data_IF_915968929669
#
_entry.id   IF_915968929669
#
_cell.length_a   1.000
_cell.length_b   1.000
_cell.length_c   1.000
_cell.angle_alpha   90.00
_cell.angle_beta   90.00
_cell.angle_gamma   90.00
#
_symmetry.space_group_name_H-M   'P 1'
#
loop_
_entity.id
_entity.type
_entity.pdbx_description
1 polymer ?
#
# COMPACT_ATOMS: atom_id res chain seq x y z
N UNK A 1 2.13 44.51 -2.34
CA UNK A 1 3.02 43.44 -1.87
C UNK A 1 2.52 42.23 -1.21
N UNK A 2 2.74 41.10 -1.28
CA UNK A 2 2.50 40.03 -1.25
C UNK A 2 3.25 39.95 -0.18
N UNK A 3 2.77 39.87 1.20
CA UNK A 3 3.43 39.33 2.54
C UNK A 3 4.37 38.37 2.92
N UNK A 4 5.76 38.07 3.05
CA UNK A 4 6.37 37.01 3.05
C UNK A 4 5.55 36.35 4.39
N UNK A 5 4.93 36.62 5.06
CA UNK A 5 4.07 35.49 6.42
C UNK A 5 2.95 34.67 5.29
N UNK A 6 2.41 35.50 4.79
CA UNK A 6 1.27 35.09 3.35
C UNK A 6 1.75 33.86 2.45
N UNK A 7 3.09 34.16 1.55
CA UNK A 7 3.93 33.43 1.33
C UNK A 7 4.13 32.13 2.38
N UNK A 8 4.72 32.27 3.20
CA UNK A 8 5.11 31.34 3.94
C UNK A 8 3.65 30.01 4.48
N UNK A 9 2.34 31.05 4.79
CA UNK A 9 1.79 30.27 5.06
C UNK A 9 0.85 29.38 3.92
N UNK A 10 0.44 30.11 2.80
CA UNK A 10 0.74 29.47 1.43
C UNK A 10 1.26 28.28 0.83
N UNK A 11 2.45 28.17 1.32
CA UNK A 11 3.81 27.15 0.80
C UNK A 11 3.50 26.25 1.78
N UNK A 12 3.20 25.83 3.31
CA UNK A 12 2.89 25.41 4.34
C UNK A 12 1.79 24.00 3.33
N UNK A 13 0.77 24.84 2.98
CA UNK A 13 -0.34 23.79 2.40
C UNK A 13 0.18 22.96 1.05
N UNK A 14 1.36 23.12 0.64
CA UNK A 14 1.76 22.48 -0.38
C UNK A 14 2.72 20.93 -0.14
N UNK A 15 2.91 21.20 1.10
CA UNK A 15 3.38 19.68 1.83
C UNK A 15 2.52 18.76 2.17
N UNK A 16 1.57 18.14 1.85
CA UNK A 16 1.07 17.24 2.09
C UNK A 16 0.17 16.53 1.19
N UNK A 17 0.07 14.92 1.43
CA UNK A 17 -0.82 13.93 0.92
C UNK A 17 -1.97 14.63 0.44
N UNK A 18 -2.72 14.15 -1.22
CA UNK A 18 -4.43 14.16 -1.51
C UNK A 18 -4.80 13.43 -0.35
N UNK A 19 -5.75 14.31 0.41
CA UNK A 19 -6.47 13.57 1.61
C UNK A 19 -7.80 14.02 0.93
N UNK A 20 -8.65 12.68 0.11
CA UNK A 20 -9.82 13.36 -0.47
C UNK A 20 -11.14 12.34 0.46
N UNK A 21 -12.07 12.90 1.16
CA UNK A 21 -13.37 12.64 0.98
C UNK A 21 -14.07 12.20 -0.04
N UNK A 22 -14.74 11.08 -0.41
CA UNK A 22 -15.81 10.74 -0.97
C UNK A 22 -17.02 9.90 -0.51
N UNK A 23 -18.68 10.29 -1.20
CA UNK A 23 -19.60 9.96 -0.59
C UNK A 23 -19.74 10.03 0.80
N UNK A 24 -19.24 11.09 2.04
CA UNK A 24 -19.00 11.31 3.12
C UNK A 24 -18.11 10.26 3.84
N UNK A 25 -17.29 9.17 3.37
CA UNK A 25 -16.23 8.22 3.61
C UNK A 25 -14.80 8.92 3.60
N UNK A 26 -14.13 9.33 4.38
CA UNK A 26 -12.88 10.09 4.74
C UNK A 26 -12.00 8.87 5.24
N UNK A 27 -10.73 9.16 4.56
CA UNK A 27 -9.53 8.35 5.41
C UNK A 27 -9.32 8.43 6.70
N UNK A 28 -9.09 7.46 7.45
CA UNK A 28 -8.59 7.16 8.81
C UNK A 28 -7.48 6.47 9.19
N UNK A 29 -6.57 7.07 9.67
CA UNK A 29 -5.40 6.21 10.08
C UNK A 29 -4.90 6.44 11.55
N UNK A 30 -3.86 5.43 12.14
CA UNK A 30 -3.59 5.62 13.51
C UNK A 30 -2.19 6.17 13.46
N UNK A 31 -1.24 5.96 14.23
CA UNK A 31 -0.28 6.93 14.86
C UNK A 31 0.90 6.78 13.99
N UNK A 32 1.70 7.70 14.37
CA UNK A 32 3.34 7.33 13.38
C UNK A 32 3.19 7.40 11.74
N UNK A 33 2.17 7.56 11.14
CA UNK A 33 1.60 7.05 9.82
C UNK A 33 2.74 8.35 9.17
N UNK A 34 3.36 8.11 7.58
CA UNK A 34 3.61 9.16 6.74
C UNK A 34 3.10 8.84 5.53
N UNK A 35 2.93 10.15 4.94
CA UNK A 35 2.11 10.11 3.52
C UNK A 35 3.25 11.04 3.04
N UNK A 36 3.57 10.90 2.09
CA UNK A 36 4.57 12.03 0.91
C UNK A 36 3.68 13.10 -0.06
N UNK A 37 4.26 14.05 -0.09
CA UNK A 37 3.41 15.04 -0.41
C UNK A 37 2.60 15.18 -1.88
N UNK A 38 2.95 14.05 -2.62
CA UNK A 38 2.54 13.56 -3.87
C UNK A 38 1.71 12.15 -3.50
N UNK A 39 1.74 11.78 -2.65
CA UNK A 39 0.60 10.87 -2.38
C UNK A 39 -0.58 10.71 -2.54
N UNK A 40 -2.03 10.09 -2.91
CA UNK A 40 -3.26 10.52 -2.91
C UNK A 40 -3.84 9.00 -2.40
N UNK A 41 -4.74 9.86 -1.23
CA UNK A 41 -5.90 8.64 -0.45
C UNK A 41 -6.94 9.01 -0.49
N UNK A 42 -7.92 8.43 -0.84
CA UNK A 42 -9.19 8.76 -1.57
C UNK A 42 -10.64 7.74 -0.66
N UNK A 43 -11.34 8.14 -0.27
CA UNK A 43 -13.06 7.60 0.11
C UNK A 43 -12.11 7.10 1.37
N UNK A 44 -12.91 5.64 1.59
CA UNK A 44 -13.07 4.72 2.38
C UNK A 44 -11.73 3.84 2.78
N UNK A 45 -10.71 4.42 3.26
CA UNK A 45 -9.22 3.99 3.29
C UNK A 45 -9.08 3.82 4.93
N UNK A 46 -8.91 2.92 5.88
CA UNK A 46 -8.72 2.55 7.18
C UNK A 46 -7.45 1.68 6.95
N UNK A 47 -6.36 2.65 8.17
CA UNK A 47 -4.81 2.47 8.47
C UNK A 47 -4.35 2.02 9.71
N UNK A 48 -3.54 1.11 10.26
CA UNK A 48 -2.94 1.22 11.19
C UNK A 48 -1.99 2.10 11.60
N UNK A 49 -1.06 1.98 12.81
CA UNK A 49 -0.09 2.44 12.49
C UNK A 49 1.21 2.17 12.22
N UNK A 50 2.02 2.78 12.00
CA UNK A 50 3.20 3.24 11.33
C UNK A 50 3.12 3.30 9.67
N UNK A 51 2.31 3.18 9.13
CA UNK A 51 1.55 2.83 7.62
C UNK A 51 2.30 3.83 6.65
N UNK A 52 3.19 3.58 6.20
CA UNK A 52 3.39 4.80 4.82
C UNK A 52 2.94 4.70 3.38
N UNK A 53 2.91 5.65 3.00
CA UNK A 53 1.93 6.02 1.66
C UNK A 53 3.73 6.83 0.96
N UNK A 54 3.94 6.57 -0.03
CA UNK A 54 5.30 7.25 -0.48
C UNK A 54 4.91 7.80 -2.08
N UNK A 55 5.96 8.77 -3.01
CA UNK A 55 5.67 9.38 -3.93
C UNK A 55 4.83 8.96 -5.01
N UNK A 56 3.84 9.79 -5.37
CA UNK A 56 3.03 9.60 -6.37
C UNK A 56 2.13 7.90 -6.27
N UNK A 57 2.11 7.25 -5.17
CA UNK A 57 1.54 6.01 -4.85
C UNK A 57 -0.08 6.74 -4.30
N UNK A 58 -0.86 5.96 -5.22
CA UNK A 58 -2.71 5.88 -4.53
C UNK A 58 -2.75 4.99 -3.97
N UNK A 59 -3.93 5.10 -2.68
CA UNK A 59 -4.54 4.39 -2.48
C UNK A 59 -6.67 5.05 -2.03
N UNK A 60 -7.30 4.17 -3.46
CA UNK A 60 -8.31 4.60 -3.38
C UNK A 60 -9.78 3.84 -3.10
N UNK A 61 -10.07 3.65 -2.18
CA UNK A 61 -11.41 3.03 -1.91
C UNK A 61 -12.84 4.14 -1.66
N UNK A 62 -13.03 4.29 -3.02
CA UNK A 62 -14.06 4.97 -3.22
C UNK A 62 -15.94 4.42 -3.86
N UNK A 63 -15.16 3.19 -4.30
CA UNK A 63 -16.41 2.31 -4.62
C UNK A 63 -16.67 0.68 -4.00
N UNK A 64 -15.47 0.65 -2.68
CA UNK A 64 -15.40 -0.60 -1.79
C UNK A 64 -14.25 -0.26 -0.68
N UNK A 65 -14.23 -0.65 0.46
CA UNK A 65 -13.42 -0.04 1.66
C UNK A 65 -12.03 -0.97 1.19
N UNK A 66 -11.13 -0.06 1.67
CA UNK A 66 -9.05 -0.40 1.50
C UNK A 66 -9.20 -0.56 3.08
N UNK A 67 -8.70 -1.96 4.19
CA UNK A 67 -8.46 -1.87 5.03
C UNK A 67 -6.79 -2.34 5.26
N UNK A 68 -6.00 -1.54 5.91
CA UNK A 68 -4.41 -2.21 6.09
C UNK A 68 -4.37 -2.28 7.92
N UNK A 69 -3.66 -2.96 7.73
CA UNK A 69 -2.55 -3.56 9.15
C UNK A 69 -1.98 -2.47 9.52
N UNK A 70 -1.41 -2.86 10.54
CA UNK A 70 0.05 -1.87 11.12
C UNK A 70 1.28 -2.08 10.75
N UNK A 71 2.18 -0.86 9.75
CA UNK A 71 3.11 -0.99 9.35
C UNK A 71 3.58 -1.73 7.85
N UNK A 72 1.93 -1.36 7.57
CA UNK A 72 2.02 -1.05 5.49
C UNK A 72 2.75 0.08 5.12
N UNK A 73 3.32 -0.58 3.97
CA UNK A 73 4.17 0.22 2.89
C UNK A 73 3.65 -0.14 1.66
N UNK A 74 3.24 1.19 1.24
CA UNK A 74 2.92 1.55 -0.38
C UNK A 74 3.69 2.23 -0.59
N UNK A 75 4.57 1.94 -1.81
CA UNK A 75 5.98 2.46 -2.10
C UNK A 75 5.34 3.63 -3.12
N UNK A 76 6.34 3.96 -3.54
CA UNK A 76 6.63 4.79 -5.02
C UNK A 76 5.78 4.40 -6.33
N UNK A 77 4.70 4.93 -6.69
CA UNK A 77 3.83 5.25 -7.87
C UNK A 77 2.74 4.16 -7.85
N UNK A 78 2.58 2.83 -6.58
CA UNK A 78 1.82 1.82 -6.41
C UNK A 78 0.70 2.53 -6.15
N UNK A 79 -0.27 1.48 -6.93
CA UNK A 79 -1.90 1.58 -7.00
C UNK A 79 -2.75 0.36 -6.29
N UNK A 80 -3.44 0.99 -5.14
CA UNK A 80 -4.41 -0.02 -4.35
C UNK A 80 -5.98 0.86 -4.81
N UNK A 81 -6.68 -0.11 -5.68
CA UNK A 81 -8.04 0.44 -5.70
C UNK A 81 -8.72 -1.35 -5.62
N UNK A 82 -9.92 -0.90 -6.01
CA UNK A 82 -11.36 -1.76 -5.45
C UNK A 82 -12.37 -2.02 -6.48
N UNK A 83 -12.61 -2.88 -6.19
CA UNK A 83 -13.95 -3.42 -7.57
C UNK A 83 -15.29 -2.97 -6.51
N UNK A 84 -16.25 -2.28 -7.20
CA UNK A 84 -17.82 -1.80 -6.60
C UNK A 84 -18.45 -3.02 -6.13
N UNK A 85 -18.59 -2.60 -4.57
CA UNK A 85 -19.56 -3.32 -4.01
C UNK A 85 -18.95 -4.71 -3.34
N UNK A 86 -18.03 -5.79 -4.06
CA UNK A 86 -18.11 -6.90 -3.78
C UNK A 86 -16.35 -7.23 -3.43
N UNK A 87 -15.43 -6.29 -3.83
CA UNK A 87 -14.17 -6.29 -3.78
C UNK A 87 -13.43 -5.65 -3.05
N UNK A 88 -13.42 -5.10 -1.64
CA UNK A 88 -12.88 -4.98 -0.89
C UNK A 88 -10.80 -4.90 -0.85
N UNK A 89 -10.16 -4.46 -0.84
CA UNK A 89 -8.81 -4.42 -0.40
C UNK A 89 -8.11 -4.65 1.34
N UNK A 90 -8.38 -5.94 1.49
CA UNK A 90 -7.80 -6.53 2.95
C UNK A 90 -6.11 -6.66 3.16
N UNK A 91 -5.53 -5.84 3.85
CA UNK A 91 -3.84 -6.00 4.04
C UNK A 91 -3.62 -6.29 5.04
N UNK A 92 -3.16 -7.41 5.65
CA UNK A 92 -3.08 -7.42 7.17
C UNK A 92 -1.51 -6.51 7.46
N UNK A 93 -0.88 -7.14 8.97
CA UNK A 93 0.52 -5.99 8.98
C UNK A 93 1.45 -6.49 8.47
N UNK A 94 2.36 -5.64 8.42
CA UNK A 94 3.53 -6.03 7.78
C UNK A 94 3.38 -6.22 6.33
N UNK A 95 2.82 -5.84 5.28
CA UNK A 95 2.50 -6.05 4.34
C UNK A 95 3.32 -4.69 3.33
N UNK A 96 3.96 -5.41 2.53
CA UNK A 96 5.06 -4.37 1.60
C UNK A 96 4.25 -4.51 0.10
N UNK A 97 3.86 -3.33 -0.13
CA UNK A 97 3.88 -2.90 -2.02
C UNK A 97 4.94 -2.22 -2.70
N UNK A 98 5.71 -2.83 -3.34
CA UNK A 98 6.76 -2.83 -3.99
C UNK A 98 6.41 -1.02 -4.85
N UNK A 99 7.43 -0.69 -5.41
CA UNK A 99 7.39 0.31 -6.25
C UNK A 99 6.73 -0.15 -7.84
N UNK A 100 5.74 1.29 -8.21
CA UNK A 100 4.61 0.69 -9.22
C UNK A 100 3.61 -0.87 -9.29
N UNK A 101 3.49 -1.24 -7.96
CA UNK A 101 2.99 -2.52 -8.17
C UNK A 101 1.30 -1.85 -8.20
N UNK A 102 0.43 -2.80 -9.11
CA UNK A 102 -0.77 -2.75 -9.15
C UNK A 102 -1.82 -3.67 -8.04
N UNK A 103 -1.97 -3.51 -6.92
CA UNK A 103 -3.09 -4.07 -5.91
C UNK A 103 -4.73 -3.68 -6.24
N UNK A 104 -5.55 -4.94 -6.33
CA UNK A 104 -6.98 -4.35 -6.95
C UNK A 104 -7.77 -5.80 -5.69
N UNK A 105 -9.00 -5.15 -5.39
CA UNK A 105 -9.53 -6.18 -5.19
C UNK A 105 -9.35 -7.51 -4.04
N UNK A 106 -8.40 -7.47 -3.31
CA UNK A 106 -7.72 -8.66 -2.93
C UNK A 106 -7.33 -8.85 -1.33
N UNK A 107 -6.59 -9.86 -0.78
CA UNK A 107 -6.34 -9.82 0.40
C UNK A 107 -5.24 -10.22 0.84
N UNK A 108 -4.12 -9.64 1.17
CA UNK A 108 -2.85 -10.00 1.20
C UNK A 108 -2.73 -10.11 2.77
N UNK A 109 -1.60 -10.86 3.28
CA UNK A 109 -1.66 -11.80 4.69
C UNK A 109 -0.45 -10.97 5.15
N UNK A 110 -0.47 -10.88 6.53
CA UNK A 110 0.34 -10.96 7.04
C UNK A 110 1.90 -11.09 6.47
N UNK A 111 2.78 -9.87 6.48
CA UNK A 111 4.55 -9.96 6.42
C UNK A 111 4.40 -10.48 4.62
N UNK A 112 3.58 -10.25 4.07
CA UNK A 112 3.80 -10.54 2.50
C UNK A 112 4.07 -9.52 1.66
N UNK A 113 4.81 -9.54 0.70
CA UNK A 113 5.71 -8.83 -0.42
C UNK A 113 5.32 -8.79 -1.44
N UNK A 114 4.83 -7.78 -2.03
CA UNK A 114 4.30 -7.67 -3.74
C UNK A 114 5.25 -7.05 -4.34
N UNK A 115 6.09 -7.70 -5.07
CA UNK A 115 7.62 -6.86 -5.87
C UNK A 115 6.97 -5.99 -6.77
N UNK A 116 8.23 -5.22 -7.20
CA UNK A 116 8.21 -4.13 -7.36
C UNK A 116 7.75 -4.51 -9.34
N UNK A 117 6.18 -3.52 -9.86
CA UNK A 117 5.68 -3.79 -10.75
C UNK A 117 4.60 -4.65 -11.00
N UNK A 118 4.20 -5.55 -9.98
CA UNK A 118 3.67 -6.57 -10.18
C UNK A 118 1.95 -6.26 -10.13
N UNK A 119 1.21 -7.22 -10.68
CA UNK A 119 0.08 -6.77 -10.69
C UNK A 119 -0.66 -8.21 -9.96
N UNK A 120 -1.65 -7.71 -9.08
CA UNK A 120 -2.68 -8.78 -7.76
C UNK A 120 -3.86 -8.25 -8.46
N UNK A 121 -4.31 -9.50 -9.25
CA UNK A 121 -6.16 -9.01 -9.67
C UNK A 121 -7.12 -9.18 -8.84
N UNK A 122 -8.15 -9.57 -8.86
CA UNK A 122 -9.23 -9.51 -8.10
C UNK A 122 -9.52 -10.88 -7.42
N UNK A 123 -9.81 -10.87 -6.24
CA UNK A 123 -10.22 -11.97 -5.00
C UNK A 123 -8.79 -12.78 -5.52
N UNK A 124 -7.82 -12.48 -5.55
CA UNK A 124 -6.45 -13.34 -5.10
C UNK A 124 -6.19 -12.80 -3.59
N UNK A 125 -5.97 -14.41 -2.72
CA UNK A 125 -5.66 -14.51 -1.64
C UNK A 125 -4.00 -14.68 -1.87
N UNK A 126 -3.28 -13.82 -1.24
CA UNK A 126 -1.46 -13.77 -0.82
C UNK A 126 -1.35 -13.90 0.83
N UNK A 127 -1.17 -15.65 0.87
CA UNK A 127 -0.47 -16.29 1.72
C UNK A 127 0.32 -15.30 3.07
N UNK A 128 0.49 -15.67 4.15
CA UNK A 128 1.01 -14.75 5.35
C UNK A 128 2.96 -15.09 4.47
N UNK A 129 3.76 -14.28 4.58
CA UNK A 129 4.92 -13.94 4.56
C UNK A 129 5.26 -14.79 3.03
N UNK A 130 4.41 -14.98 2.07
CA UNK A 130 4.39 -15.15 0.78
C UNK A 130 5.13 -13.91 0.00
N UNK A 131 5.85 -13.96 -1.06
CA UNK A 131 6.36 -13.46 -1.74
C UNK A 131 6.24 -13.16 -3.70
N UNK A 132 4.91 -12.42 -4.22
CA UNK A 132 4.70 -12.11 -5.36
C UNK A 132 6.44 -11.40 -6.05
N UNK A 133 6.87 -12.28 -6.65
CA UNK A 133 7.79 -11.60 -7.79
C UNK A 133 7.56 -10.56 -8.41
N UNK A 134 8.99 -9.43 -8.60
CA UNK A 134 8.74 -8.33 -9.79
C UNK A 134 8.19 -8.00 -10.73
N UNK A 135 7.21 -7.91 -10.82
CA UNK A 135 7.00 -8.04 -13.06
C UNK A 135 5.56 -9.31 -12.83
N UNK A 136 5.40 -10.04 -12.08
CA UNK A 136 4.70 -11.13 -11.82
C UNK A 136 2.95 -10.75 -12.15
N UNK A 137 2.42 -11.18 -12.55
CA UNK A 137 0.93 -11.25 -12.88
C UNK A 137 0.28 -12.11 -12.59
N UNK A 138 -0.68 -11.90 -11.06
CA UNK A 138 -1.19 -12.79 -10.30
C UNK A 138 -2.76 -12.73 -10.88
N UNK A 139 -3.01 -13.75 -10.95
CA UNK A 139 -4.51 -13.86 -11.83
C UNK A 139 -5.57 -13.76 -10.63
N UNK A 140 -6.86 -12.99 -11.47
CA UNK A 140 -7.82 -13.07 -10.46
C UNK A 140 -8.79 -14.48 -9.71
N UNK A 141 -8.66 -14.38 -8.61
CA UNK A 141 -9.00 -15.72 -7.39
C UNK A 141 -7.66 -16.71 -7.46
N UNK A 142 -6.68 -16.24 -7.41
CA UNK A 142 -5.76 -16.99 -7.63
C UNK A 142 -5.01 -17.44 -6.01
N UNK A 143 -4.95 -17.81 -5.47
CA UNK A 143 -4.40 -18.25 -4.06
C UNK A 143 -3.28 -19.12 -3.71
N UNK A 144 -2.13 -17.95 -3.07
CA UNK A 144 -0.87 -18.40 -2.54
C UNK A 144 -0.67 -18.67 -1.41
N UNK A 145 -0.22 -19.93 -1.59
CA UNK A 145 -0.27 -20.40 -0.04
C UNK A 145 0.92 -19.33 1.01
N UNK A 146 0.96 -19.54 2.20
CA UNK A 146 2.05 -19.25 3.28
C UNK A 146 3.39 -19.37 2.91
N UNK A 147 3.98 -18.90 2.96
CA UNK A 147 5.67 -18.91 2.32
C UNK A 147 5.89 -19.38 1.24
N UNK A 148 4.92 -18.90 0.14
CA UNK A 148 5.50 -19.16 -1.36
C UNK A 148 5.96 -17.79 -2.02
N UNK A 149 6.71 -18.39 -2.81
CA UNK A 149 6.93 -17.81 -3.42
C UNK A 149 6.52 -17.74 -5.45
N UNK A 150 5.48 -16.76 -5.57
CA UNK A 150 5.29 -16.51 -7.00
C UNK A 150 6.00 -16.02 -8.00
N UNK A 151 5.84 -16.10 -8.99
CA UNK A 151 6.20 -15.10 -10.57
C UNK A 151 5.76 -15.52 -11.91
N UNK A 152 6.61 -14.58 -12.98
CA UNK A 152 6.02 -14.91 -14.20
C UNK A 152 4.66 -14.33 -14.06
N UNK A 153 4.30 -14.25 -15.72
CA UNK A 153 3.11 -13.75 -16.72
C UNK A 153 2.36 -15.19 -17.06
N UNK A 154 1.65 -15.63 -16.91
CA UNK A 154 0.66 -15.53 -15.51
C UNK A 154 1.62 -15.73 -14.36
N UNK A 155 1.52 -15.68 -13.40
CA UNK A 155 2.68 -16.15 -12.14
C UNK A 155 2.09 -17.40 -11.32
N UNK A 156 3.35 -18.15 -11.04
CA UNK A 156 3.42 -19.33 -11.14
C UNK A 156 4.46 -19.84 -9.58
N UNK A 157 3.79 -20.64 -8.99
CA UNK A 157 4.75 -21.23 -7.72
C UNK A 157 6.37 -21.40 -8.29
N UNK A 158 7.33 -20.94 -7.62
CA UNK A 158 8.53 -21.00 -8.33
C UNK A 158 9.47 -21.63 -6.99
N UNK A 159 9.22 -21.65 -5.76
CA UNK A 159 9.79 -21.97 -4.48
C UNK A 159 9.44 -21.05 -3.10
N UNK A 160 9.33 -22.27 -2.02
CA UNK A 160 9.09 -21.66 -0.47
C UNK A 160 10.26 -20.69 -0.35
N UNK A 161 9.63 -19.19 0.72
CA UNK A 161 10.35 -18.17 0.98
C UNK A 161 11.38 -19.24 2.32
N UNK A 162 12.38 -18.22 2.78
CA UNK A 162 13.25 -18.37 4.25
C UNK A 162 12.46 -17.57 4.77
N UNK A 163 11.93 -18.39 6.31
CA UNK A 163 11.53 -17.71 7.27
C UNK A 163 12.20 -16.67 7.16
N UNK A 164 11.23 -15.45 7.54
CA UNK A 164 11.67 -13.52 8.08
C UNK A 164 12.03 -13.10 6.61
N UNK A 165 12.16 -13.49 5.45
CA UNK A 165 12.56 -13.31 4.28
C UNK A 165 11.36 -11.93 3.81
N UNK A 166 10.39 -11.96 4.42
CA UNK A 166 9.79 -10.92 3.92
C UNK A 166 9.40 -9.41 4.71
N UNK A 167 9.38 -10.22 5.99
CA UNK A 167 8.97 -9.51 7.46
C UNK A 167 10.22 -7.83 7.35
N UNK A 168 11.37 -8.66 6.71
CA UNK A 168 12.51 -7.15 7.08
C UNK A 168 11.96 -5.81 6.28
N UNK A 169 11.70 -5.73 5.01
CA UNK A 169 11.36 -4.76 4.29
C UNK A 169 10.12 -4.14 4.67
N UNK A 170 9.25 -4.50 5.49
CA UNK A 170 8.41 -3.61 6.27
C UNK A 170 9.13 -2.65 7.39
N UNK A 171 10.24 -3.65 8.12
CA UNK A 171 10.66 -3.07 9.04
C UNK A 171 11.95 -1.73 8.38
N UNK A 172 12.07 -2.01 7.42
CA UNK A 172 13.04 -0.77 6.90
C UNK A 172 12.24 0.53 6.52
N UNK A 173 10.78 -0.10 6.41
CA UNK A 173 10.06 1.64 5.44
C UNK A 173 9.78 2.44 7.06
N UNK A 174 9.15 1.47 7.88
CA UNK A 174 8.98 2.25 8.92
C UNK A 174 10.28 2.88 9.57
N UNK A 175 11.71 2.65 9.07
CA UNK A 175 12.45 3.29 9.88
C UNK A 175 12.67 4.62 9.04
N UNK A 176 12.63 4.20 7.30
CA UNK A 176 12.87 5.20 6.26
C UNK A 176 11.89 6.07 6.65
N UNK A 177 10.64 6.07 6.67
CA UNK A 177 9.16 7.02 6.73
C UNK A 177 9.99 7.91 8.44
N UNK A 178 10.19 7.76 9.14
CA UNK A 178 11.26 8.55 10.05
C UNK A 178 11.97 9.76 10.03
N UNK A 179 13.01 9.35 8.94
CA UNK A 179 13.98 10.59 8.13
C UNK A 179 13.08 11.58 7.90
N UNK A 180 11.94 11.47 7.02
CA UNK A 180 10.95 12.48 6.04
C UNK A 180 9.87 12.59 7.73
N UNK A 181 9.19 12.47 8.90
CA UNK A 181 8.64 13.11 9.45
C UNK A 181 9.56 13.92 10.27
N UNK A 182 10.92 13.78 10.84
CA UNK A 182 11.90 14.50 11.65
C UNK A 182 12.58 15.60 10.07
N UNK A 183 11.74 15.79 9.15
CA UNK A 183 12.58 16.60 8.26
C UNK A 183 11.55 17.81 8.27
#
# INVERSE_FOLDING_TARGET
>A
MINFATVKQILKHIDMALIKTVKGLAPKWGKDCYFSETAAIVGEVVMGEECSVWFNAVVRGDVAPITMGNRVNIQDGACVHVTNTTGPVVMEDDVTVGHNATVHACTIRRGALIGMGATVLDNADIGEGAIVAAGALVLQGTKIGPHEIWGGVPAKFLKKTRPDQAESFAAHYVEYSKWYLES
#
